data_IF_523067512713
#
_entry.id   IF_523067512713
#
_cell.length_a   1.000
_cell.length_b   1.000
_cell.length_c   1.000
_cell.angle_alpha   90.00
_cell.angle_beta   90.00
_cell.angle_gamma   90.00
#
_symmetry.space_group_name_H-M   'P 1'
#
loop_
_entity.id
_entity.type
_entity.pdbx_description
1 polymer ?
#
# COMPACT_ATOMS: atom_id res chain seq x y z
N UNK A 1 3.47 -16.53 -32.23
CA UNK A 1 4.96 -16.53 -32.86
C UNK A 1 4.97 -17.59 -33.77
N UNK A 2 5.60 -17.32 -34.97
CA UNK A 2 5.38 -18.72 -35.76
C UNK A 2 6.68 -19.36 -35.36
N UNK A 3 6.68 -20.71 -35.60
CA UNK A 3 7.37 -21.89 -35.13
C UNK A 3 8.78 -21.31 -35.24
N UNK A 4 9.71 -20.77 -36.67
CA UNK A 4 10.81 -20.50 -36.79
C UNK A 4 11.03 -19.69 -36.02
N UNK A 5 10.28 -18.48 -35.61
CA UNK A 5 10.91 -17.81 -34.22
C UNK A 5 10.41 -17.74 -33.29
N UNK A 6 9.68 -18.99 -32.52
CA UNK A 6 9.74 -19.54 -31.23
C UNK A 6 11.28 -20.13 -31.18
N UNK A 7 11.33 -20.92 -32.37
CA UNK A 7 13.66 -21.43 -32.16
C UNK A 7 14.14 -20.60 -32.17
N UNK A 8 14.31 -18.90 -32.43
CA UNK A 8 14.95 -18.37 -32.31
C UNK A 8 15.21 -17.86 -31.23
N UNK A 9 13.98 -17.28 -30.47
CA UNK A 9 13.92 -16.60 -29.50
C UNK A 9 14.33 -17.68 -28.34
N UNK A 10 14.22 -18.88 -28.01
CA UNK A 10 14.70 -20.57 -27.44
C UNK A 10 16.44 -20.45 -27.56
N UNK A 11 16.44 -19.82 -28.64
CA UNK A 11 18.16 -19.84 -28.75
C UNK A 11 19.05 -18.80 -28.08
N UNK A 12 18.13 -17.42 -28.16
CA UNK A 12 18.67 -16.08 -27.87
C UNK A 12 18.51 -16.17 -26.39
N UNK A 13 17.58 -16.60 -25.24
CA UNK A 13 17.35 -16.96 -23.91
C UNK A 13 18.56 -18.14 -23.71
N UNK A 14 18.65 -19.01 -24.35
CA UNK A 14 19.73 -20.39 -24.00
C UNK A 14 21.30 -19.89 -24.12
N UNK A 15 21.33 -18.96 -25.20
CA UNK A 15 23.12 -19.07 -25.60
C UNK A 15 23.35 -17.76 -24.72
N UNK A 16 23.06 -16.80 -25.00
CA UNK A 16 23.01 -15.34 -24.77
C UNK A 16 21.92 -14.73 -23.80
N UNK A 17 22.40 -15.38 -22.18
CA UNK A 17 22.00 -14.96 -21.03
C UNK A 17 22.53 -13.45 -20.96
N UNK A 18 23.57 -13.19 -21.12
CA UNK A 18 24.72 -11.48 -20.79
C UNK A 18 23.87 -10.59 -21.86
N UNK A 19 23.59 -11.42 -23.07
CA UNK A 19 23.91 -10.14 -24.64
C UNK A 19 25.02 -10.80 -25.34
N UNK A 20 24.96 -10.94 -26.57
CA UNK A 20 25.66 -11.09 -27.39
C UNK A 20 25.91 -9.59 -28.65
N UNK A 21 25.91 -8.61 -29.06
CA UNK A 21 25.90 -7.69 -29.88
C UNK A 21 25.93 -8.23 -31.13
N UNK A 22 27.00 -8.77 -31.31
CA UNK A 22 27.01 -9.12 -33.05
C UNK A 22 25.50 -10.15 -33.49
N UNK A 23 25.20 -11.09 -32.59
CA UNK A 23 24.13 -12.24 -33.10
C UNK A 23 22.80 -11.34 -33.07
N UNK A 24 22.55 -10.39 -32.17
CA UNK A 24 21.72 -9.86 -32.00
C UNK A 24 21.32 -9.25 -33.46
N UNK A 25 22.14 -8.00 -33.85
CA UNK A 25 22.51 -7.21 -35.17
C UNK A 25 22.07 -8.37 -36.24
N UNK A 26 22.81 -9.47 -36.35
CA UNK A 26 22.40 -10.07 -37.08
C UNK A 26 21.11 -10.82 -37.38
N UNK A 27 20.08 -10.82 -36.38
CA UNK A 27 18.92 -10.86 -36.66
C UNK A 27 18.16 -10.10 -36.05
N UNK A 28 18.16 -8.99 -35.89
CA UNK A 28 17.11 -7.90 -35.74
C UNK A 28 15.98 -7.80 -36.92
N UNK A 29 16.58 -7.49 -38.18
CA UNK A 29 15.61 -7.55 -39.08
C UNK A 29 14.78 -8.58 -39.69
N UNK A 30 15.12 -9.78 -38.91
CA UNK A 30 13.99 -11.23 -39.01
C UNK A 30 13.52 -11.13 -37.88
N UNK A 31 14.31 -11.44 -36.73
CA UNK A 31 13.79 -11.99 -35.57
C UNK A 31 14.25 -10.56 -34.20
N UNK A 32 12.97 -9.44 -35.03
CA UNK A 32 13.19 -8.42 -33.50
C UNK A 32 13.29 -8.44 -32.19
N UNK A 33 12.21 -9.57 -31.42
CA UNK A 33 12.46 -9.97 -30.17
C UNK A 33 13.20 -10.78 -30.01
N UNK A 34 13.79 -11.33 -30.82
CA UNK A 34 15.41 -12.55 -30.34
C UNK A 34 16.37 -11.75 -30.19
N UNK A 35 16.80 -10.83 -31.12
CA UNK A 35 17.49 -9.73 -31.05
C UNK A 35 17.63 -8.64 -29.51
N UNK A 36 16.02 -8.11 -29.27
CA UNK A 36 15.90 -7.55 -28.08
C UNK A 36 16.23 -8.60 -26.78
N UNK A 37 16.15 -9.60 -26.59
CA UNK A 37 16.72 -10.54 -25.96
C UNK A 37 17.77 -10.33 -25.97
N UNK A 38 18.74 -10.80 -26.68
CA UNK A 38 20.61 -11.00 -26.83
C UNK A 38 20.95 -10.01 -27.01
N UNK A 39 20.15 -8.53 -26.97
CA UNK A 39 20.92 -7.19 -26.52
C UNK A 39 21.37 -7.03 -25.07
N UNK A 40 23.11 -6.91 -25.03
CA UNK A 40 23.61 -6.34 -23.74
C UNK A 40 23.00 -5.38 -23.29
N UNK A 41 23.07 -5.09 -21.90
CA UNK A 41 22.19 -4.34 -20.84
C UNK A 41 22.66 -3.09 -21.46
N UNK A 42 24.50 -2.48 -21.47
CA UNK A 42 23.96 -1.54 -22.29
C UNK A 42 24.01 -0.89 -23.37
N UNK A 43 23.66 -1.84 -24.30
CA UNK A 43 23.29 -1.43 -25.68
C UNK A 43 21.96 -1.55 -26.08
N UNK A 44 21.04 -1.85 -25.04
CA UNK A 44 19.95 -2.22 -25.04
C UNK A 44 19.02 -1.22 -25.51
N UNK A 45 19.43 -0.08 -24.98
CA UNK A 45 18.27 1.09 -25.45
C UNK A 45 18.55 1.32 -27.19
N UNK A 46 19.60 1.27 -27.22
CA UNK A 46 20.00 2.17 -28.42
C UNK A 46 19.04 1.05 -29.48
N UNK A 47 18.94 -0.75 -29.38
CA UNK A 47 18.25 -1.73 -30.26
C UNK A 47 17.27 -1.09 -29.38
N UNK A 48 16.35 -0.81 -28.63
CA UNK A 48 14.73 -0.59 -28.26
C UNK A 48 14.56 0.82 -29.33
N UNK A 49 15.11 1.58 -29.32
CA UNK A 49 14.84 2.58 -30.21
C UNK A 49 14.91 2.61 -31.72
N UNK A 50 15.44 1.30 -32.02
CA UNK A 50 15.03 0.59 -33.56
C UNK A 50 13.85 -0.44 -33.88
N UNK A 51 13.72 -1.28 -33.19
CA UNK A 51 12.82 -2.57 -32.93
C UNK A 51 11.99 -2.25 -32.19
N UNK A 52 11.55 -1.21 -31.05
CA UNK A 52 9.97 -1.02 -30.55
C UNK A 52 8.55 -1.08 -31.33
N UNK A 53 8.80 -0.57 -32.08
CA UNK A 53 7.38 -0.61 -33.07
C UNK A 53 6.66 -1.53 -33.47
N UNK A 54 8.09 -3.24 -33.50
CA UNK A 54 7.68 -3.83 -34.16
C UNK A 54 7.45 -5.41 -32.76
N UNK A 55 7.46 -4.71 -31.62
CA UNK A 55 7.54 -5.12 -30.63
C UNK A 55 6.78 -5.07 -29.10
N UNK A 56 5.98 -6.00 -28.72
CA UNK A 56 5.25 -5.64 -27.45
C UNK A 56 5.33 -4.61 -26.53
N UNK A 57 4.90 -3.99 -26.02
CA UNK A 57 5.32 -3.08 -25.00
C UNK A 57 5.45 -3.96 -23.74
N UNK A 58 4.93 -4.43 -23.19
CA UNK A 58 5.24 -5.36 -22.38
C UNK A 58 7.26 -5.98 -22.04
N UNK A 59 7.81 -5.94 -23.41
CA UNK A 59 9.51 -6.37 -23.36
C UNK A 59 10.01 -5.18 -23.29
N UNK A 60 9.71 -3.47 -23.02
CA UNK A 60 10.48 -2.89 -21.89
C UNK A 60 10.33 -3.19 -21.11
N UNK A 61 10.28 -3.89 -20.49
CA UNK A 61 10.49 -4.42 -18.77
C UNK A 61 12.03 -5.07 -18.57
N UNK A 62 12.42 -5.02 -20.24
CA UNK A 62 14.05 -5.74 -19.98
C UNK A 62 15.31 -4.39 -20.10
N UNK A 63 14.55 -3.51 -19.90
CA UNK A 63 15.43 -2.18 -20.24
C UNK A 63 15.63 -2.09 -18.92
N UNK A 64 17.25 -1.84 -18.89
CA UNK A 64 18.01 -1.55 -17.70
C UNK A 64 18.22 -0.19 -17.07
N UNK A 65 17.43 0.52 -16.40
CA UNK A 65 17.31 2.05 -16.12
C UNK A 65 18.50 2.72 -15.84
N UNK A 66 19.61 2.07 -15.75
CA UNK A 66 21.00 2.15 -14.76
C UNK A 66 22.06 2.63 -16.48
N UNK A 67 21.31 2.36 -17.54
CA UNK A 67 21.98 2.48 -18.92
C UNK A 67 21.34 3.01 -19.60
N UNK A 68 20.24 3.41 -19.08
CA UNK A 68 19.26 4.76 -20.11
C UNK A 68 19.77 6.50 -19.72
N UNK A 69 19.74 7.41 -20.72
CA UNK A 69 19.88 8.52 -20.64
C UNK A 69 18.70 9.09 -19.75
N UNK A 70 19.27 9.86 -18.83
CA UNK A 70 18.18 10.13 -17.46
C UNK A 70 16.89 10.84 -17.90
N UNK A 71 17.32 11.85 -19.08
CA UNK A 71 15.90 12.52 -19.89
C UNK A 71 15.01 11.78 -20.76
N UNK A 72 15.22 10.57 -20.66
CA UNK A 72 14.06 9.99 -21.62
C UNK A 72 13.13 8.95 -20.62
N UNK A 73 13.82 9.04 -19.32
CA UNK A 73 12.80 7.94 -18.54
C UNK A 73 11.11 8.32 -18.41
N UNK A 74 10.56 9.69 -18.50
CA UNK A 74 9.72 10.51 -18.47
C UNK A 74 9.23 9.84 -19.96
N UNK A 75 9.65 9.47 -20.67
CA UNK A 75 9.25 9.44 -22.21
C UNK A 75 8.98 8.19 -21.97
N UNK A 76 9.53 7.21 -21.74
CA UNK A 76 9.30 5.50 -21.80
C UNK A 76 7.79 5.50 -20.80
N UNK A 77 8.01 5.82 -19.55
CA UNK A 77 6.99 5.85 -18.83
C UNK A 77 5.71 6.11 -18.90
N UNK A 78 5.66 6.92 -20.11
CA UNK A 78 4.48 7.58 -20.81
C UNK A 78 4.05 6.13 -21.57
N UNK A 79 4.68 5.40 -22.09
CA UNK A 79 4.10 4.75 -23.19
C UNK A 79 4.34 3.05 -22.86
N UNK A 80 4.69 3.02 -21.36
CA UNK A 80 4.88 1.83 -20.66
C UNK A 80 3.74 1.28 -20.22
N UNK A 81 3.35 -0.11 -20.36
CA UNK A 81 2.27 -0.72 -19.65
C UNK A 81 2.36 -0.82 -18.06
N UNK A 82 1.26 -0.81 -17.03
CA UNK A 82 1.36 -1.12 -15.74
C UNK A 82 2.12 -1.75 -15.47
N UNK A 83 2.10 -3.06 -15.59
CA UNK A 83 3.16 -4.27 -15.08
C UNK A 83 4.76 -3.61 -15.43
N UNK A 84 5.09 -2.80 -16.41
CA UNK A 84 6.78 -2.95 -16.89
C UNK A 84 6.83 -1.13 -15.85
N UNK A 85 5.63 0.06 -15.48
CA UNK A 85 6.19 0.81 -14.95
C UNK A 85 6.11 -0.26 -13.14
N UNK A 86 5.93 -0.42 -13.20
CA UNK A 86 5.66 -1.95 -11.41
C UNK A 86 7.43 -1.84 -11.27
N UNK A 87 7.87 -2.91 -12.40
CA UNK A 87 9.51 -3.32 -12.37
C UNK A 87 10.36 -1.99 -12.42
N UNK A 88 9.98 -0.38 -13.26
CA UNK A 88 10.96 0.80 -13.13
C UNK A 88 10.68 1.48 -11.87
N UNK A 89 9.69 1.19 -10.94
CA UNK A 89 9.60 1.60 -10.04
C UNK A 89 10.26 1.26 -8.44
N UNK A 90 10.73 0.33 -8.77
CA UNK A 90 11.68 -0.67 -7.60
C UNK A 90 13.12 -0.31 -7.94
N UNK A 91 13.47 -0.21 -9.51
CA UNK A 91 14.76 0.58 -10.24
C UNK A 91 14.91 1.90 -9.77
N UNK A 92 14.24 3.01 -9.95
CA UNK A 92 14.01 4.19 -9.85
C UNK A 92 14.21 4.87 -8.23
N UNK A 93 13.45 4.04 -7.69
CA UNK A 93 13.42 3.98 -6.59
C UNK A 93 14.96 3.63 -5.77
N UNK A 94 15.65 2.64 -6.71
CA UNK A 94 17.25 2.47 -6.01
C UNK A 94 18.10 3.72 -6.41
N UNK A 95 18.11 3.82 -7.48
CA UNK A 95 18.47 5.12 -8.41
C UNK A 95 18.46 6.45 -7.27
N UNK A 96 17.17 7.04 -6.96
CA UNK A 96 16.90 7.63 -6.59
C UNK A 96 17.75 7.65 -4.89
N UNK A 97 17.91 6.63 -4.16
CA UNK A 97 18.56 6.30 -3.04
C UNK A 97 20.07 6.66 -3.06
N UNK A 98 20.19 5.56 -4.30
CA UNK A 98 21.66 5.79 -4.39
C UNK A 98 22.70 6.98 -5.05
N UNK A 99 22.07 7.85 -5.65
CA UNK A 99 22.75 8.61 -6.30
C UNK A 99 21.63 9.99 -6.44
N UNK A 100 20.87 10.48 -5.60
CA UNK A 100 19.93 11.80 -5.54
C UNK A 100 20.34 12.53 -6.66
N UNK A 101 21.51 12.85 -6.75
CA UNK A 101 22.03 14.72 -8.09
C UNK A 101 22.06 13.86 -8.90
N UNK A 102 21.75 12.66 -9.55
CA UNK A 102 21.61 12.52 -10.86
C UNK A 102 20.33 12.66 -11.59
N UNK A 103 18.94 12.13 -10.75
CA UNK A 103 17.77 12.52 -11.46
C UNK A 103 17.68 13.68 -10.68
N UNK A 104 18.45 14.64 -10.18
CA UNK A 104 17.44 15.97 -10.29
C UNK A 104 18.02 16.77 -11.36
N UNK A 105 18.64 16.29 -12.19
CA UNK A 105 18.90 17.18 -13.89
C UNK A 105 17.93 16.57 -14.29
N UNK A 106 16.79 15.57 -14.23
CA UNK A 106 16.30 15.37 -14.99
C UNK A 106 14.46 15.38 -14.76
N UNK A 107 14.44 16.72 -14.14
CA UNK A 107 13.32 17.34 -14.20
C UNK A 107 12.63 17.48 -15.89
N UNK A 108 11.56 16.90 -15.96
CA UNK A 108 10.81 17.19 -17.88
C UNK A 108 10.84 18.45 -17.23
N UNK A 109 11.31 19.21 -18.66
CA UNK A 109 10.99 20.63 -18.84
C UNK A 109 9.69 20.96 -19.75
N UNK A 110 9.03 20.56 -18.65
CA UNK A 110 6.99 20.55 -19.10
C UNK A 110 6.27 21.41 -18.19
N UNK A 111 5.45 21.95 -18.46
CA UNK A 111 4.82 23.00 -17.47
C UNK A 111 4.25 21.79 -17.13
N UNK A 112 3.75 21.94 -15.57
CA UNK A 112 3.67 20.96 -14.38
C UNK A 112 2.20 20.89 -14.66
N UNK A 113 1.53 21.80 -15.42
CA UNK A 113 0.11 21.40 -15.79
C UNK A 113 -0.52 20.80 -16.46
N UNK A 114 0.62 20.70 -17.69
CA UNK A 114 0.61 19.92 -18.86
C UNK A 114 1.22 18.82 -18.42
N UNK A 115 1.86 18.12 -18.10
CA UNK A 115 2.36 16.89 -17.46
C UNK A 115 1.74 16.07 -18.34
N UNK A 116 2.41 14.89 -18.85
CA UNK A 116 1.89 13.54 -19.39
C UNK A 116 2.21 12.54 -18.41
N UNK A 117 1.33 11.65 -18.87
CA UNK A 117 1.23 10.61 -17.87
C UNK A 117 3.06 9.93 -16.82
N UNK A 118 3.78 10.22 -18.03
CA UNK A 118 5.25 9.57 -18.50
C UNK A 118 5.97 10.39 -16.76
N UNK A 119 5.54 11.92 -17.28
CA UNK A 119 6.18 12.85 -16.39
C UNK A 119 5.36 13.41 -15.01
N UNK A 120 3.84 12.82 -14.70
CA UNK A 120 3.20 12.18 -13.26
C UNK A 120 3.75 11.78 -12.87
N UNK A 121 3.99 9.91 -13.45
CA UNK A 121 4.47 8.98 -12.80
C UNK A 121 5.93 9.51 -11.94
N UNK A 122 6.69 10.15 -12.53
CA UNK A 122 8.19 9.93 -12.72
C UNK A 122 8.22 11.39 -11.24
N UNK A 123 7.19 12.11 -11.50
CA UNK A 123 7.02 12.96 -9.88
C UNK A 123 6.42 12.36 -8.82
N UNK A 124 5.50 11.73 -9.33
CA UNK A 124 5.14 10.74 -7.95
C UNK A 124 6.42 10.34 -7.62
N UNK A 125 7.05 9.59 -8.11
CA UNK A 125 8.48 9.15 -7.62
C UNK A 125 9.26 9.68 -6.92
N UNK A 126 9.67 11.05 -6.97
CA UNK A 126 10.14 12.17 -6.36
C UNK A 126 9.54 12.55 -5.48
N UNK A 127 8.00 12.34 -5.43
CA UNK A 127 7.66 13.17 -3.83
C UNK A 127 7.44 11.88 -3.08
N UNK A 128 7.78 10.48 -3.37
CA UNK A 128 8.04 9.39 -2.67
C UNK A 128 8.76 9.12 -2.01
N UNK A 129 10.15 9.75 -2.83
CA UNK A 129 11.22 9.43 -2.17
C UNK A 129 11.86 10.74 -1.56
N UNK A 130 11.27 11.83 -1.15
CA UNK A 130 11.48 12.96 -0.93
C UNK A 130 12.63 12.91 0.39
N UNK A 131 12.81 11.66 1.23
CA UNK A 131 13.31 11.68 2.46
C UNK A 131 15.03 11.10 2.19
N UNK A 132 14.75 10.81 1.06
CA UNK A 132 16.46 10.65 0.44
C UNK A 132 16.81 11.59 -0.52
N UNK A 133 16.19 13.01 -1.18
CA UNK A 133 16.29 13.60 -1.72
C UNK A 133 17.24 15.32 -0.99
N UNK A 134 18.25 15.67 -1.69
CA UNK A 134 18.58 17.09 -1.13
C UNK A 134 17.56 17.93 -1.01
N UNK A 135 18.30 18.37 0.40
CA UNK A 135 16.87 19.70 0.53
C UNK A 135 16.43 20.56 -0.39
N UNK A 136 17.78 21.12 -1.15
CA UNK A 136 17.49 22.36 -2.30
C UNK A 136 16.90 21.56 -3.42
N UNK A 137 16.11 20.55 -3.47
CA UNK A 137 15.29 19.73 -4.32
C UNK A 137 13.55 20.19 -3.36
N UNK A 138 13.45 20.25 -2.37
CA UNK A 138 12.24 20.63 -1.96
C UNK A 138 11.56 21.47 -2.39
N UNK A 139 11.39 22.55 -2.62
CA UNK A 139 10.64 23.72 -3.40
C UNK A 139 9.92 23.44 -4.11
N UNK A 140 10.79 22.87 -5.60
CA UNK A 140 10.49 22.25 -6.35
C UNK A 140 9.74 20.65 -6.86
N UNK A 141 9.53 19.69 -5.76
CA UNK A 141 9.23 19.28 -5.52
C UNK A 141 7.79 19.26 -4.30
N UNK A 142 7.58 20.40 -3.78
CA UNK A 142 6.43 21.38 -3.33
C UNK A 142 5.58 21.76 -4.16
N UNK A 143 6.63 22.65 -5.30
CA UNK A 143 6.05 23.52 -6.68
C UNK A 143 5.76 22.29 -7.67
N UNK A 144 6.58 22.19 -8.47
CA UNK A 144 6.85 21.45 -9.69
C UNK A 144 6.12 19.63 -9.93
N UNK A 145 6.62 19.17 -9.13
CA UNK A 145 6.35 17.50 -8.67
C UNK A 145 5.03 17.36 -8.26
N UNK A 146 4.57 18.03 -7.09
CA UNK A 146 3.14 18.33 -6.80
C UNK A 146 2.42 18.34 -7.82
N UNK A 147 2.01 19.44 -8.64
CA UNK A 147 1.53 19.76 -9.70
C UNK A 147 1.64 19.13 -11.13
N UNK A 148 2.57 18.27 -11.23
CA UNK A 148 3.18 17.37 -12.42
C UNK A 148 2.11 15.97 -12.26
N UNK A 149 2.51 15.57 -10.87
CA UNK A 149 1.90 14.16 -10.41
C UNK A 149 0.09 14.70 -10.64
N UNK A 150 -0.22 15.42 -9.73
CA UNK A 150 -1.30 15.60 -9.91
C UNK A 150 -2.57 15.82 -11.60
N UNK A 151 -1.38 15.97 -12.38
CA UNK A 151 -2.40 16.72 -13.90
C UNK A 151 -2.40 15.29 -14.64
N UNK A 152 -1.69 13.96 -14.43
CA UNK A 152 -2.37 12.56 -14.03
C UNK A 152 -1.94 11.52 -13.85
N UNK A 153 -2.27 11.54 -12.07
CA UNK A 153 -2.04 10.60 -11.29
C UNK A 153 -1.69 9.02 -11.84
N UNK A 154 -0.60 8.17 -11.66
CA UNK A 154 -0.53 7.03 -12.16
C UNK A 154 -1.02 6.05 -10.90
N UNK A 155 -2.11 5.18 -11.13
CA UNK A 155 -2.70 4.58 -10.24
C UNK A 155 -2.10 3.68 -9.05
N UNK A 156 -0.76 3.62 -8.87
CA UNK A 156 0.00 3.72 -7.75
C UNK A 156 0.12 4.89 -7.07
N UNK A 157 -0.48 5.74 -6.10
CA UNK A 157 -0.25 6.55 -5.92
C UNK A 157 0.16 7.08 -4.33
N UNK A 158 -0.06 6.09 -3.42
CA UNK A 158 0.09 5.96 -1.97
C UNK A 158 1.54 6.47 -1.61
N UNK A 159 2.84 5.47 -2.19
CA UNK A 159 3.52 6.49 -1.75
C UNK A 159 4.04 7.85 -2.13
N UNK A 160 3.46 8.25 -2.53
CA UNK A 160 3.29 9.77 -2.88
C UNK A 160 2.70 10.56 -1.91
N UNK A 161 1.83 10.30 -1.39
CA UNK A 161 0.58 10.31 -0.10
C UNK A 161 1.81 10.93 1.23
N UNK A 162 2.80 9.68 1.19
CA UNK A 162 3.54 9.36 2.20
C UNK A 162 4.69 10.16 2.22
N UNK A 163 5.33 10.56 0.99
CA UNK A 163 6.79 11.38 0.80
C UNK A 163 6.09 12.16 0.77
N UNK A 164 4.71 13.30 0.73
CA UNK A 164 4.21 14.65 0.87
C UNK A 164 4.31 14.39 2.09
N UNK A 165 3.39 13.75 2.83
CA UNK A 165 3.13 13.92 4.34
C UNK A 165 4.24 14.16 5.02
N UNK A 166 5.30 13.85 4.79
CA UNK A 166 6.93 13.60 5.36
C UNK A 166 7.55 14.47 5.39
N UNK A 167 7.29 15.23 3.62
CA UNK A 167 8.36 16.45 3.39
C UNK A 167 7.20 17.99 4.15
N UNK A 168 6.10 17.63 4.20
CA UNK A 168 5.66 18.80 5.05
C UNK A 168 6.09 18.61 6.43
N UNK A 169 5.99 17.88 7.10
CA UNK A 169 6.19 17.91 8.57
C UNK A 169 7.39 17.62 8.81
N UNK A 170 8.84 17.55 7.28
CA UNK A 170 10.01 17.95 7.84
C UNK A 170 10.55 19.39 7.61
N UNK A 171 9.91 19.86 7.03
CA UNK A 171 9.89 21.45 6.30
C UNK A 171 9.19 22.74 7.73
N UNK A 172 8.80 21.59 8.50
CA UNK A 172 7.66 22.07 9.92
C UNK A 172 6.92 23.04 8.90
N UNK A 173 6.40 22.91 7.89
CA UNK A 173 4.84 23.85 7.36
C UNK A 173 3.55 23.68 8.09
N UNK A 174 3.46 24.84 7.86
CA UNK A 174 1.86 24.97 8.47
C UNK A 174 0.97 23.86 8.30
N UNK A 175 0.14 23.47 9.23
CA UNK A 175 -0.69 22.61 8.97
C UNK A 175 -1.95 23.00 7.89
N UNK A 176 -2.10 24.46 8.32
CA UNK A 176 -3.05 24.51 6.95
C UNK A 176 -3.15 24.58 5.78
N UNK A 177 -1.63 25.10 5.47
CA UNK A 177 -0.64 24.56 4.27
C UNK A 177 -1.07 23.18 3.43
N UNK A 178 -1.05 22.22 4.48
CA UNK A 178 -0.86 20.75 4.43
C UNK A 178 -2.49 20.15 3.87
N UNK A 179 -3.26 21.07 4.53
CA UNK A 179 -4.59 20.83 4.75
C UNK A 179 -5.30 21.14 3.19
N UNK A 180 -4.84 22.29 2.76
CA UNK A 180 -5.38 22.92 1.37
C UNK A 180 -4.76 22.12 0.38
N UNK A 181 -3.40 21.12 0.23
CA UNK A 181 -3.17 20.56 -0.42
C UNK A 181 -3.77 18.86 -0.60
N UNK A 182 -4.48 18.39 0.72
CA UNK A 182 -4.71 17.13 0.79
C UNK A 182 -6.34 17.18 0.26
N UNK A 183 -6.93 18.95 0.46
CA UNK A 183 -8.23 19.22 -0.04
C UNK A 183 -8.01 18.71 -1.57
N UNK A 184 -6.75 19.38 -2.29
CA UNK A 184 -6.71 19.39 -3.28
C UNK A 184 -6.81 17.99 -4.08
N UNK A 185 -5.70 17.27 -3.29
CA UNK A 185 -5.56 15.59 -3.87
C UNK A 185 -6.67 15.36 -4.05
N UNK A 186 -7.41 15.27 -3.30
CA UNK A 186 -8.91 14.74 -2.44
C UNK A 186 -9.87 15.10 -3.46
N UNK A 187 -9.79 16.35 -4.33
CA UNK A 187 -10.81 16.28 -5.36
C UNK A 187 -10.35 16.44 -6.69
N UNK A 188 -9.05 16.40 -7.05
CA UNK A 188 -8.69 15.25 -8.03
C UNK A 188 -8.99 13.56 -8.11
N UNK A 189 -8.45 13.23 -6.85
CA UNK A 189 -8.81 11.69 -6.09
C UNK A 189 -10.64 11.43 -6.68
N UNK A 190 -11.40 11.99 -6.25
CA UNK A 190 -12.97 11.94 -6.74
C UNK A 190 -13.35 11.98 -8.22
N UNK A 191 -12.67 12.51 -9.07
CA UNK A 191 -12.92 12.18 -10.56
C UNK A 191 -11.83 11.31 -10.94
N UNK A 192 -11.13 10.32 -10.16
CA UNK A 192 -10.28 9.10 -10.75
C UNK A 192 -11.06 8.15 -10.70
N UNK A 193 -10.69 7.03 -11.48
CA UNK A 193 -11.80 5.84 -11.74
C UNK A 193 -11.63 4.62 -10.82
N UNK A 194 -12.51 3.87 -10.15
CA UNK A 194 -12.45 2.85 -9.34
C UNK A 194 -11.42 2.09 -9.44
N UNK A 195 -10.84 1.92 -8.41
CA UNK A 195 -9.30 0.77 -8.42
C UNK A 195 -8.05 2.05 -8.43
N UNK A 196 -8.31 2.89 -8.37
CA UNK A 196 -7.46 4.30 -8.67
C UNK A 196 -7.01 4.11 -6.61
N UNK A 197 -5.55 4.35 -6.45
CA UNK A 197 -5.51 4.51 -5.14
C UNK A 197 -5.60 5.82 -4.59
N UNK A 198 -5.84 6.90 -5.61
CA UNK A 198 -6.33 8.33 -4.46
C UNK A 198 -7.93 8.10 -4.62
N UNK A 199 -8.28 7.88 -5.44
CA UNK A 199 -9.73 7.47 -5.91
C UNK A 199 -10.19 6.69 -3.95
N UNK A 200 -9.73 5.94 -4.04
CA UNK A 200 -9.76 5.36 -2.70
C UNK A 200 -9.65 5.77 -1.33
N UNK A 201 -8.18 6.48 -1.60
CA UNK A 201 -8.09 7.51 0.06
C UNK A 201 -8.99 8.58 -0.41
N UNK A 202 -9.75 8.95 -1.10
CA UNK A 202 -10.31 10.54 -1.48
C UNK A 202 -11.80 9.88 -0.46
N UNK A 203 -11.97 8.52 -0.85
CA UNK A 203 -13.62 8.30 -0.22
C UNK A 203 -13.14 7.97 1.13
N UNK A 204 -11.84 7.44 1.87
CA UNK A 204 -11.57 7.25 3.18
C UNK A 204 -11.59 8.42 3.38
N UNK A 205 -11.19 9.86 3.45
CA UNK A 205 -10.93 10.78 3.29
C UNK A 205 -12.22 11.18 3.56
N UNK A 206 -13.21 11.66 2.86
CA UNK A 206 -14.54 11.64 2.98
C UNK A 206 -15.25 11.15 4.21
N UNK A 207 -15.03 9.42 3.79
CA UNK A 207 -15.79 8.95 5.17
C UNK A 207 -15.20 9.69 6.84
N UNK A 208 -14.38 10.00 6.82
CA UNK A 208 -13.04 10.52 8.10
C UNK A 208 -13.74 11.80 8.71
N UNK A 209 -14.06 12.57 7.70
CA UNK A 209 -14.95 13.44 8.57
C UNK A 209 -16.58 13.37 8.04
N UNK A 210 -17.30 12.61 7.79
CA UNK A 210 -19.08 12.57 7.86
C UNK A 210 -19.50 12.52 6.13
N UNK A 211 -18.90 12.98 5.14
CA UNK A 211 -19.02 13.46 3.97
C UNK A 211 -19.30 12.04 2.69
N UNK A 212 -19.58 10.86 3.25
CA UNK A 212 -19.40 9.63 2.88
C UNK A 212 -20.14 8.79 3.49
N UNK A 213 -21.11 7.95 3.37
CA UNK A 213 -21.80 7.36 4.27
C UNK A 213 -20.99 5.49 4.68
N UNK A 214 -21.20 5.25 5.44
CA UNK A 214 -20.80 3.74 5.41
C UNK A 214 -21.31 2.12 5.06
N UNK A 215 -20.91 1.73 3.86
CA UNK A 215 -21.20 1.04 2.99
C UNK A 215 -20.16 -0.29 2.69
N UNK A 216 -20.74 -1.45 2.36
CA UNK A 216 -19.71 -2.61 2.10
C UNK A 216 -18.38 -2.00 0.93
N UNK A 217 -18.91 -1.70 -0.25
CA UNK A 217 -18.13 -1.55 -1.40
C UNK A 217 -16.86 -0.91 -1.11
N UNK A 218 -17.30 0.44 -0.11
CA UNK A 218 -16.08 0.94 0.20
C UNK A 218 -14.85 0.44 1.18
N UNK A 219 -16.01 -0.20 1.94
CA UNK A 219 -15.26 -0.90 2.85
C UNK A 219 -14.01 -1.68 2.13
N UNK A 220 -14.62 -2.34 1.03
CA UNK A 220 -13.74 -3.56 0.38
C UNK A 220 -12.78 -2.72 0.23
N UNK A 221 -12.17 -1.62 -0.87
CA UNK A 221 -11.67 -0.87 -1.55
C UNK A 221 -10.72 -0.52 -0.54
N UNK A 222 -11.41 -0.01 0.55
CA UNK A 222 -10.07 0.85 2.05
C UNK A 222 -9.46 -0.56 2.52
N UNK A 223 -9.54 -1.94 2.99
CA UNK A 223 -8.99 -2.90 3.00
C UNK A 223 -8.23 -3.41 1.71
N UNK A 224 -8.93 -3.29 0.70
CA UNK A 224 -8.07 -3.82 -0.39
C UNK A 224 -6.71 -2.86 -0.72
N UNK A 225 -7.08 -1.60 -1.06
CA UNK A 225 -6.21 -1.09 -1.86
C UNK A 225 -5.14 -0.31 -0.62
N UNK A 226 -5.35 -0.12 0.63
CA UNK A 226 -5.11 1.15 1.73
C UNK A 226 -4.36 0.12 2.70
N UNK A 227 -3.19 0.24 3.54
CA UNK A 227 -1.97 0.54 4.44
C UNK A 227 -3.71 0.20 5.67
N UNK A 228 -3.62 -0.75 6.47
CA UNK A 228 -4.34 -1.46 7.67
C UNK A 228 -3.90 -0.27 8.30
N UNK A 229 -2.92 0.55 8.51
CA UNK A 229 -2.74 1.77 9.59
C UNK A 229 -3.72 2.78 9.48
N UNK A 230 -3.94 2.82 8.08
CA UNK A 230 -4.53 4.11 7.51
C UNK A 230 -5.91 4.17 7.96
N UNK A 231 -7.06 3.26 7.59
CA UNK A 231 -8.34 3.24 8.07
C UNK A 231 -8.67 2.25 9.38
N UNK A 232 -7.66 1.61 10.19
CA UNK A 232 -7.41 1.23 11.59
C UNK A 232 -8.25 2.42 12.64
N UNK A 233 -8.34 3.60 12.17
CA UNK A 233 -9.79 4.24 13.30
C UNK A 233 -11.26 3.92 13.35
N UNK A 234 -11.40 3.10 12.23
CA UNK A 234 -12.80 2.84 11.74
C UNK A 234 -13.16 1.35 11.97
N UNK A 235 -11.62 0.68 12.06
CA UNK A 235 -12.01 -0.82 12.18
C UNK A 235 -12.71 -1.81 12.43
N UNK A 236 -13.16 -0.86 14.20
CA UNK A 236 -14.56 -1.75 14.64
C UNK A 236 -15.60 -1.71 14.10
N UNK A 237 -15.73 -0.41 13.71
CA UNK A 237 -17.06 -0.04 12.71
C UNK A 237 -17.48 -0.88 11.16
N UNK A 238 -16.49 -0.70 10.75
CA UNK A 238 -16.00 -1.88 9.41
C UNK A 238 -16.12 -3.60 9.62
N UNK A 239 -15.41 -3.95 10.73
CA UNK A 239 -15.75 -5.41 11.18
C UNK A 239 -17.24 -5.60 11.42
N UNK A 240 -17.72 -5.02 12.32
CA UNK A 240 -19.43 -4.94 12.37
C UNK A 240 -19.93 -4.70 11.05
N UNK A 241 -19.47 -4.25 10.86
CA UNK A 241 -20.47 -3.94 9.34
C UNK A 241 -20.34 -4.90 8.51
N UNK A 242 -19.26 -5.86 8.19
CA UNK A 242 -18.91 -7.35 7.77
C UNK A 242 -19.56 -7.85 7.65
N UNK A 243 -19.53 -8.43 9.79
CA UNK A 243 -19.71 -9.58 10.15
C UNK A 243 -21.59 -9.49 10.40
N UNK A 244 -22.00 -8.72 10.29
CA UNK A 244 -23.47 -8.64 9.86
C UNK A 244 -24.23 -8.64 8.01
N UNK A 245 -23.36 -8.37 7.65
CA UNK A 245 -23.70 -8.95 6.18
C UNK A 245 -23.69 -10.14 5.18
N UNK A 246 -24.39 -10.10 4.60
CA UNK A 246 -24.48 -11.43 3.79
C UNK A 246 -23.09 -11.93 2.92
N UNK A 247 -22.35 -11.17 2.80
CA UNK A 247 -20.83 -11.50 2.08
C UNK A 247 -19.83 -11.46 2.98
N UNK A 248 -20.02 -11.45 4.87
CA UNK A 248 -18.94 -12.09 5.69
C UNK A 248 -17.95 -12.77 5.27
N UNK A 249 -18.34 -14.40 5.18
CA UNK A 249 -17.74 -14.84 4.85
C UNK A 249 -16.26 -14.82 3.67
N UNK A 250 -16.73 -13.98 2.24
CA UNK A 250 -15.49 -13.96 1.20
C UNK A 250 -15.13 -12.41 1.87
N UNK A 251 -15.37 -11.44 3.07
CA UNK A 251 -14.32 -10.36 3.65
C UNK A 251 -13.37 -11.15 4.77
N UNK A 252 -13.58 -11.66 5.39
CA UNK A 252 -13.07 -12.74 6.06
C UNK A 252 -12.21 -14.07 5.77
N UNK A 253 -12.53 -14.04 4.66
CA UNK A 253 -11.30 -15.10 3.20
C UNK A 253 -9.86 -14.58 3.36
N UNK A 254 -10.20 -12.90 3.46
CA UNK A 254 -8.36 -11.98 3.09
C UNK A 254 -8.16 -12.37 4.61
N UNK A 255 -6.64 -12.35 4.82
CA UNK A 255 -5.92 -12.17 5.90
C UNK A 255 -6.14 -11.52 6.76
N UNK A 256 -7.06 -10.53 6.92
CA UNK A 256 -6.99 -9.19 7.99
C UNK A 256 -6.30 -9.26 8.98
N UNK A 257 -5.59 -8.53 9.86
CA UNK A 257 -4.63 -8.75 10.64
C UNK A 257 -6.03 -7.79 11.43
N UNK A 258 -7.61 -8.62 11.69
CA UNK A 258 -8.15 -8.14 12.70
C UNK A 258 -7.80 -7.06 14.13
N UNK A 259 -6.55 -8.02 14.65
CA UNK A 259 -6.04 -8.08 16.16
C UNK A 259 -5.07 -7.01 16.19
N UNK A 260 -4.61 -6.78 15.37
CA UNK A 260 -4.29 -5.38 15.17
C UNK A 260 -4.19 -3.77 15.21
N UNK A 261 -5.18 -4.29 14.30
CA UNK A 261 -6.22 -2.69 13.69
C UNK A 261 -7.09 -2.38 14.46
N UNK A 262 -7.79 -3.64 15.66
CA UNK A 262 -8.72 -3.09 16.54
C UNK A 262 -8.04 -2.70 17.42
N UNK A 263 -7.12 -3.53 18.11
CA UNK A 263 -6.45 -3.61 19.86
C UNK A 263 -5.47 -2.30 19.60
N UNK A 264 -6.02 -1.24 19.47
CA UNK A 264 -5.29 0.10 19.26
C UNK A 264 -5.65 0.98 20.78
N UNK A 265 -4.89 1.89 21.26
CA UNK A 265 -5.23 2.56 22.35
C UNK A 265 -5.90 3.57 21.86
N UNK A 266 -6.84 3.82 22.68
CA UNK A 266 -7.86 5.36 22.33
C UNK A 266 -6.51 6.31 22.48
N UNK A 267 -6.74 7.64 21.16
CA UNK A 267 -6.18 8.37 21.12
C UNK A 267 -4.86 8.16 20.19
N UNK A 268 -4.63 6.85 19.79
CA UNK A 268 -3.54 6.76 18.87
C UNK A 268 -4.17 7.20 17.78
N UNK A 269 -3.46 8.39 16.92
CA UNK A 269 -3.61 9.18 15.73
C UNK A 269 -3.86 8.15 14.10
N UNK A 270 -4.39 8.50 13.30
CA UNK A 270 -4.22 7.88 11.78
C UNK A 270 -3.08 8.62 11.65
N UNK A 271 -2.75 7.29 10.61
CA UNK A 271 -1.24 7.13 10.20
C UNK A 271 -1.49 7.85 8.41
N UNK A 272 -2.68 8.00 7.81
CA UNK A 272 -3.36 8.08 6.74
C UNK A 272 -2.93 9.86 6.91
N UNK A 273 -2.18 9.87 5.62
CA UNK A 273 -1.76 11.71 4.91
C UNK A 273 -3.61 12.24 4.83
N UNK A 274 -3.38 13.71 5.51
CA UNK A 274 -4.43 14.53 5.98
C UNK A 274 -5.48 13.89 6.99
N UNK A 275 -4.80 12.90 7.49
CA UNK A 275 -6.12 12.50 8.26
C UNK A 275 -5.97 12.66 10.39
N UNK A 276 -4.83 13.73 10.22
CA UNK A 276 -3.92 13.80 11.45
C UNK A 276 -4.85 14.23 12.57
N UNK A 277 -5.94 14.95 12.40
CA UNK A 277 -7.49 14.62 13.30
C UNK A 277 -8.05 13.42 13.64
N UNK A 278 -7.92 12.87 13.23
CA UNK A 278 -8.54 12.14 13.57
C UNK A 278 -7.70 11.02 14.16
N UNK A 279 -8.54 10.30 15.27
CA UNK A 279 -7.78 8.81 16.36
C UNK A 279 -8.60 7.96 16.30
N UNK A 280 -7.93 7.00 16.91
CA UNK A 280 -8.68 5.66 16.76
C UNK A 280 -9.25 5.41 18.51
N UNK A 281 -10.24 5.65 18.59
CA UNK A 281 -11.64 4.99 19.57
C UNK A 281 -11.40 4.21 20.74
N UNK A 282 -10.35 3.72 20.02
CA UNK A 282 -9.95 1.73 20.67
C UNK A 282 -11.14 1.08 20.14
N UNK A 283 -11.22 -0.23 20.92
CA UNK A 283 -11.73 -1.30 20.63
C UNK A 283 -13.37 -1.32 21.26
N UNK A 284 -14.45 -1.21 20.32
CA UNK A 284 -15.83 -0.89 20.58
C UNK A 284 -16.47 -1.97 21.49
N UNK A 285 -16.96 -1.41 22.84
CA UNK A 285 -17.15 -2.56 23.65
C UNK A 285 -18.55 -3.41 22.96
N UNK A 286 -19.13 -3.32 21.99
CA UNK A 286 -20.34 -3.61 21.15
C UNK A 286 -20.05 -4.59 20.20
N UNK A 287 -18.40 -4.77 20.06
CA UNK A 287 -18.22 -5.67 18.89
C UNK A 287 -17.87 -7.12 19.05
N UNK A 288 -17.82 -7.40 20.79
CA UNK A 288 -17.49 -9.10 20.73
C UNK A 288 -19.38 -9.53 20.80
N UNK A 289 -20.09 -9.09 21.03
CA UNK A 289 -21.67 -9.99 21.09
C UNK A 289 -21.38 -10.03 19.56
N UNK A 290 -21.23 -8.97 18.29
CA UNK A 290 -21.40 -9.13 17.03
C UNK A 290 -20.90 -10.52 16.64
N UNK A 291 -19.13 -10.54 17.01
CA UNK A 291 -18.32 -11.50 16.66
C UNK A 291 -19.23 -13.15 17.15
N UNK A 292 -19.03 -13.12 18.01
CA UNK A 292 -19.71 -14.34 18.85
C UNK A 292 -20.99 -14.77 18.36
N UNK A 293 -22.25 -13.53 17.77
CA UNK A 293 -23.23 -14.30 16.90
C UNK A 293 -22.49 -14.50 15.69
N UNK A 294 -21.92 -13.95 14.80
CA UNK A 294 -21.78 -14.40 13.64
C UNK A 294 -21.00 -15.78 13.66
N UNK A 295 -19.99 -16.28 14.50
CA UNK A 295 -19.43 -17.44 14.55
C UNK A 295 -20.29 -18.57 15.06
N UNK A 296 -21.11 -18.05 15.76
CA UNK A 296 -22.38 -19.47 16.08
C UNK A 296 -22.96 -19.27 14.59
N UNK A 297 -23.57 -18.47 13.95
CA UNK A 297 -23.88 -18.73 12.50
C UNK A 297 -23.58 -19.97 11.44
N UNK A 298 -22.02 -19.71 11.57
CA UNK A 298 -21.39 -20.52 10.63
C UNK A 298 -20.93 -22.19 10.63
N UNK A 299 -21.59 -22.86 9.71
CA UNK A 299 -22.33 -24.18 10.83
C UNK A 299 -21.06 -25.39 10.69
N UNK A 300 -20.24 -24.72 9.60
CA UNK A 300 -19.24 -25.48 9.60
C UNK A 300 -18.07 -24.92 10.08
N UNK A 301 -17.41 -25.02 11.15
CA UNK A 301 -15.69 -24.12 10.99
C UNK A 301 -15.15 -24.43 9.57
N UNK A 302 -14.53 -23.67 8.47
CA UNK A 302 -14.17 -23.90 7.45
C UNK A 302 -12.94 -24.43 8.33
N UNK A 303 -12.29 -25.49 7.32
CA UNK A 303 -10.66 -25.40 8.08
C UNK A 303 -9.97 -24.70 7.25
N UNK A 304 -10.12 -23.86 7.11
CA UNK A 304 -9.28 -22.32 6.18
C UNK A 304 -8.65 -21.36 7.78
N UNK A 305 -7.51 -21.14 7.53
CA UNK A 305 -6.72 -19.93 8.31
C UNK A 305 -7.39 -18.74 8.69
N UNK A 306 -8.69 -18.23 7.79
CA UNK A 306 -9.35 -17.46 7.44
C UNK A 306 -10.02 -16.88 8.69
N UNK A 307 -10.05 -17.12 9.45
CA UNK A 307 -11.07 -16.88 10.60
C UNK A 307 -10.19 -16.74 12.25
N UNK A 308 -8.70 -17.13 12.05
CA UNK A 308 -7.92 -17.05 13.04
C UNK A 308 -7.50 -15.48 13.72
N UNK A 309 -7.85 -14.74 12.70
CA UNK A 309 -7.82 -13.07 13.59
C UNK A 309 -8.47 -13.35 14.03
N UNK A 310 -10.47 -13.47 13.79
CA UNK A 310 -11.10 -13.22 14.08
C UNK A 310 -11.36 -13.95 15.86
N UNK A 311 -11.32 -15.41 16.31
CA UNK A 311 -10.95 -16.05 17.08
C UNK A 311 -9.71 -15.56 18.02
N UNK A 312 -8.62 -15.03 17.24
CA UNK A 312 -7.95 -14.61 18.21
C UNK A 312 -8.56 -13.07 18.74
N UNK A 313 -9.11 -12.40 18.43
CA UNK A 313 -9.74 -11.17 18.52
C UNK A 313 -10.90 -11.44 19.92
N UNK A 314 -11.61 -12.43 19.58
CA UNK A 314 -12.83 -13.03 20.47
C UNK A 314 -11.90 -13.17 21.66
N UNK A 315 -11.07 -14.25 21.47
CA UNK A 315 -10.63 -14.70 22.63
C UNK A 315 -9.78 -13.32 23.28
N UNK A 316 -9.33 -12.77 22.94
CA UNK A 316 -8.53 -11.32 22.81
C UNK A 316 -9.41 -10.93 24.38
N UNK A 317 -10.51 -10.02 23.85
CA UNK A 317 -11.31 -9.38 24.22
C UNK A 317 -11.93 -10.20 25.36
N UNK A 318 -12.16 -11.72 25.55
CA UNK A 318 -13.10 -11.94 26.62
C UNK A 318 -11.84 -12.29 27.50
N UNK A 319 -10.28 -12.47 27.07
CA UNK A 319 -9.52 -12.47 28.47
C UNK A 319 -9.58 -11.26 29.43
N UNK A 320 -9.64 -10.07 28.30
CA UNK A 320 -9.65 -8.76 29.02
C UNK A 320 -11.05 -8.31 29.84
N UNK A 321 -12.08 -8.84 29.27
CA UNK A 321 -12.96 -8.98 30.28
C UNK A 321 -13.14 -9.71 31.55
N UNK A 322 -12.51 -11.07 31.21
CA UNK A 322 -12.63 -11.40 32.62
C UNK A 322 -11.55 -11.40 33.48
N UNK A 323 -10.59 -10.75 33.29
CA UNK A 323 -9.16 -10.54 34.14
C UNK A 323 -8.28 -11.57 33.73
N UNK A 324 -8.20 -12.70 33.35
CA UNK A 324 -7.34 -13.42 32.83
C UNK A 324 -6.38 -13.63 31.58
N UNK A 325 -5.51 -14.17 32.19
CA UNK A 325 -4.27 -14.46 31.08
C UNK A 325 -4.64 -14.93 29.79
N UNK A 326 -4.44 -14.34 29.13
CA UNK A 326 -4.74 -14.62 27.65
C UNK A 326 -4.37 -15.94 26.77
N UNK A 327 -5.30 -16.53 26.32
CA UNK A 327 -5.10 -17.78 25.43
C UNK A 327 -4.08 -17.82 24.55
N UNK A 328 -3.50 -18.97 23.38
CA UNK A 328 -2.28 -18.73 22.60
C UNK A 328 -2.77 -18.48 21.49
N UNK A 329 -2.49 -17.20 21.06
CA UNK A 329 -3.13 -17.11 19.73
C UNK A 329 -2.43 -18.10 18.42
N UNK A 330 -3.95 -17.83 17.41
CA UNK A 330 -3.60 -18.70 15.92
C UNK A 330 -3.09 -18.44 14.82
N UNK A 331 -2.94 -16.54 15.01
CA UNK A 331 -2.13 -15.82 14.11
C UNK A 331 -1.00 -15.56 14.90
N UNK A 332 -0.86 -15.09 15.57
CA UNK A 332 0.68 -15.00 16.61
C UNK A 332 0.54 -15.40 18.09
N UNK A 333 0.86 -15.98 18.89
CA UNK A 333 1.39 -16.89 20.04
C UNK A 333 1.08 -15.51 21.06
N UNK A 334 1.17 -14.50 20.91
CA UNK A 334 0.77 -13.01 21.63
C UNK A 334 -0.56 -12.78 21.34
N UNK A 335 -0.77 -12.75 20.27
CA UNK A 335 -1.89 -12.04 20.17
C UNK A 335 -2.94 -11.30 20.70
N UNK A 336 -3.36 -12.18 22.29
CA UNK A 336 -4.35 -11.76 23.14
C UNK A 336 -3.59 -10.83 23.98
N UNK A 337 -2.66 -10.52 24.35
CA UNK A 337 -1.81 -9.19 25.08
C UNK A 337 -2.40 -7.98 24.86
N UNK A 338 -2.67 -7.78 23.31
CA UNK A 338 -2.88 -6.52 22.51
C UNK A 338 -3.94 -6.04 23.27
N UNK A 339 -4.96 -6.88 23.68
CA UNK A 339 -6.19 -6.50 25.09
C UNK A 339 -5.92 -6.10 25.90
N UNK A 340 -4.67 -6.47 26.62
CA UNK A 340 -4.15 -6.26 28.29
C UNK A 340 -3.60 -4.82 29.06
N UNK A 341 -3.68 -4.51 29.60
CA UNK A 341 -3.06 -3.76 30.62
C UNK A 341 -1.28 -3.67 30.02
N UNK A 342 -0.55 -3.14 29.57
CA UNK A 342 1.17 -3.37 29.29
C UNK A 342 1.70 -3.67 30.77
N UNK A 343 1.65 -2.70 31.19
CA UNK A 343 1.98 -3.17 33.11
C UNK A 343 2.08 -4.56 33.08
N UNK A 344 0.98 -5.34 31.94
CA UNK A 344 0.84 -7.26 33.19
C UNK A 344 1.49 -8.03 32.28
N UNK A 345 1.74 -7.31 30.95
CA UNK A 345 2.78 -8.36 29.57
C UNK A 345 4.01 -9.16 30.41
N UNK A 346 3.88 -10.24 30.02
CA UNK A 346 5.13 -10.91 30.34
C UNK A 346 6.55 -10.35 29.64
N UNK A 347 8.10 -10.55 30.03
CA UNK A 347 9.27 -10.24 29.41
C UNK A 347 9.13 -11.10 28.15
N UNK A 348 8.79 -10.41 26.79
CA UNK A 348 8.43 -10.85 25.23
C UNK A 348 10.20 -10.75 24.75
N UNK A 349 10.76 -12.13 24.05
CA UNK A 349 11.85 -11.75 23.36
C UNK A 349 11.35 -11.13 22.27
N UNK A 350 12.47 -10.35 21.64
CA UNK A 350 11.79 -10.40 20.01
C UNK A 350 11.95 -11.41 19.06
N UNK A 351 12.68 -12.59 19.50
CA UNK A 351 12.15 -13.95 18.46
C UNK A 351 10.95 -14.18 19.01
N UNK A 352 10.52 -14.10 20.03
CA UNK A 352 9.08 -14.19 20.50
C UNK A 352 8.29 -13.37 20.02
N UNK A 353 8.62 -11.96 19.23
CA UNK A 353 7.86 -11.06 19.59
C UNK A 353 7.20 -11.43 17.98
N UNK A 354 8.31 -11.74 17.22
CA UNK A 354 8.64 -11.70 15.84
C UNK A 354 8.00 -12.89 14.94
N UNK A 355 7.35 -14.15 16.03
CA UNK A 355 7.19 -15.79 15.43
C UNK A 355 5.74 -15.48 15.61
N UNK A 356 4.87 -15.37 14.05
CA UNK A 356 3.90 -15.40 13.67
C UNK A 356 3.42 -14.04 12.73
N UNK A 357 2.31 -13.31 12.71
CA UNK A 357 1.61 -12.05 12.04
C UNK A 357 2.44 -10.86 12.31
N UNK A 358 2.79 -10.57 11.29
CA UNK A 358 3.79 -9.37 11.20
C UNK A 358 2.74 -8.03 11.77
N UNK A 359 1.92 -8.10 11.37
CA UNK A 359 1.26 -7.11 11.73
C UNK A 359 0.62 -6.49 13.60
N UNK A 360 0.80 -8.01 13.80
CA UNK A 360 0.53 -7.81 15.34
C UNK A 360 2.08 -7.97 16.12
N UNK A 361 3.15 -8.53 15.65
CA UNK A 361 4.61 -8.36 15.60
C UNK A 361 5.08 -6.95 15.76
N UNK A 362 4.32 -6.10 15.06
CA UNK A 362 4.85 -4.77 14.66
C UNK A 362 4.46 -4.00 16.25
N UNK A 363 2.98 -4.22 16.81
CA UNK A 363 2.37 -3.86 18.27
C UNK A 363 2.82 -4.13 19.35
N UNK A 364 3.29 -5.22 19.51
CA UNK A 364 4.32 -6.20 20.31
C UNK A 364 5.92 -5.37 21.00
N UNK A 365 6.38 -5.26 19.78
CA UNK A 365 7.53 -4.39 19.80
C UNK A 365 7.44 -3.19 19.86
N UNK A 366 6.35 -2.53 19.39
CA UNK A 366 6.10 -0.82 20.28
C UNK A 366 5.41 -0.55 21.30
N UNK A 367 5.26 -1.64 22.41
CA UNK A 367 4.72 -1.86 23.48
C UNK A 367 2.96 -1.15 23.73
N UNK A 368 2.99 -1.88 22.46
CA UNK A 368 1.22 -0.64 21.94
C UNK A 368 -0.08 -1.83 22.34
N UNK A 369 -0.91 -1.24 23.15
CA UNK A 369 -1.86 -2.15 24.11
C UNK A 369 -3.12 -1.83 23.59
N UNK A 370 -4.52 -2.24 23.07
CA UNK A 370 -5.45 -1.77 22.95
C UNK A 370 -6.00 -1.54 23.79
N UNK A 371 -6.25 -2.01 25.35
CA UNK A 371 -6.61 -2.22 26.44
C UNK A 371 -6.80 -0.59 27.10
N UNK A 372 -8.30 -0.72 27.48
CA UNK A 372 -8.89 0.50 28.19
C UNK A 372 -10.42 0.00 28.65
N UNK A 373 -10.79 0.56 29.89
CA UNK A 373 -11.46 0.18 31.06
C UNK A 373 -12.72 -0.14 30.37
N UNK A 374 -13.31 0.28 29.25
CA UNK A 374 -14.52 -0.05 28.71
C UNK A 374 -14.60 -1.20 28.01
N UNK A 375 -13.39 -1.79 27.67
CA UNK A 375 -12.89 -3.12 27.37
C UNK A 375 -13.74 -4.42 28.13
N UNK A 376 -13.41 -4.06 29.35
CA UNK A 376 -13.80 -4.69 30.61
C UNK A 376 -14.84 -4.62 31.27
N UNK A 377 -15.57 -3.44 30.62
CA UNK A 377 -16.94 -3.73 31.12
C UNK A 377 -18.30 -4.24 30.43
N UNK A 378 -19.07 -4.78 30.69
CA UNK A 378 -19.96 -5.20 30.65
C UNK A 378 -20.85 -4.40 29.91
N UNK A 379 -21.31 -3.90 28.57
CA UNK A 379 -22.46 -3.39 28.32
C UNK A 379 -23.47 -4.14 28.86
N UNK A 380 -23.92 -3.49 29.94
CA UNK A 380 -25.50 -4.08 30.28
C UNK A 380 -27.27 -3.07 29.45
N UNK A 381 -26.80 -2.44 28.35
CA UNK A 381 -27.59 -2.12 27.68
C UNK A 381 -27.85 -2.87 26.45
N UNK A 382 -27.15 -4.45 26.13
CA UNK A 382 -27.74 -5.46 25.31
C UNK A 382 -28.27 -6.73 26.49
N UNK A 383 -28.94 -6.53 27.68
CA UNK A 383 -29.71 -7.26 28.44
C UNK A 383 -31.13 -7.27 27.51
N UNK A 384 -31.18 -8.22 27.06
CA UNK A 384 -33.19 -8.04 26.63
C UNK A 384 -33.96 -8.37 27.57
N UNK A 385 -34.77 -6.87 27.15
CA UNK A 385 -35.84 -6.51 28.20
C UNK A 385 -37.04 -8.02 28.00
N UNK A 386 -36.97 -8.97 29.51
CA UNK A 386 -37.53 -9.85 29.53
C UNK A 386 -37.28 -11.09 30.30
N UNK A 387 -37.30 -11.34 31.76
CA UNK A 387 -37.60 -11.96 32.45
C UNK A 387 -38.98 -12.12 32.88
#
# INVERSE_FOLDING_TARGET
IEPSSESIVRSALSQFPHGDEEWANQVEARYPLAAWIASPKETRWQRWQRVSSRLDSEWMALLDLDYLPIERISELADNAPESVKQVFSETITSILRADPDNLLRSWPAIDPTHANRGAAWLASHFIENSAWLPKEAYPDILGWAVEAWLSDPPKESLGALIGLKWLYGFENKPQEDFNIVMNRIRDVGTELAEGHHLNTWSRLYDFSFGNRDNNLDDIALFIRDLPNSWWAPFSSEFLIKIVNSSEAVDYLDAEIPWCSVILRPIGEISDAPGLSSISHKGCEPGLLPHLQSFIRKIPDTPSSYSFNHILDLINAIESAREEKTPLVGRTHKFSGWLAQPEDNWPDFTMKMMMDGDINISERLILGKSGFHAGLSEIDDSVKPLGS
#
